data_IF_291785644199
#
_entry.id   IF_291785644199
#
_cell.length_a   1.000
_cell.length_b   1.000
_cell.length_c   1.000
_cell.angle_alpha   90.00
_cell.angle_beta   90.00
_cell.angle_gamma   90.00
#
_symmetry.space_group_name_H-M   'P 1'
#
loop_
_entity.id
_entity.type
_entity.pdbx_description
1 polymer ?
#
# COMPACT_ATOMS: atom_id res chain seq x y z
N UNK A 1 19.69 17.91 -2.89
CA UNK A 1 20.83 16.88 -3.24
C UNK A 1 19.85 15.47 -3.25
N UNK A 2 20.09 15.30 -2.05
CA UNK A 2 19.58 13.53 -1.33
C UNK A 2 18.75 13.66 -1.52
N UNK A 3 17.94 14.35 -1.63
CA UNK A 3 15.73 14.69 -2.06
C UNK A 3 15.51 14.09 -3.39
N UNK A 4 16.24 14.45 -4.14
CA UNK A 4 16.70 14.51 -5.44
C UNK A 4 16.58 12.67 -5.96
N UNK A 5 17.84 12.17 -5.23
CA UNK A 5 17.83 10.91 -5.36
C UNK A 5 17.21 9.46 -4.77
N UNK A 6 16.45 10.13 -3.98
CA UNK A 6 15.11 9.75 -3.12
C UNK A 6 13.86 10.03 -3.82
N UNK A 7 13.41 10.39 -4.83
CA UNK A 7 12.36 11.00 -4.68
C UNK A 7 11.50 9.79 -5.58
N UNK A 8 10.77 9.87 -5.28
CA UNK A 8 9.60 8.95 -6.16
C UNK A 8 8.96 9.33 -7.60
N UNK A 9 8.71 10.47 -7.31
CA UNK A 9 7.94 10.86 -8.62
C UNK A 9 7.07 10.23 -9.32
N UNK A 10 5.78 10.05 -9.74
CA UNK A 10 5.41 9.16 -10.72
C UNK A 10 5.75 8.04 -10.45
N UNK A 11 5.75 7.08 -9.16
CA UNK A 11 5.71 6.28 -9.14
C UNK A 11 4.77 5.83 -8.14
N UNK A 12 4.01 4.36 -8.68
CA UNK A 12 2.68 4.03 -7.94
C UNK A 12 3.47 2.62 -6.99
N UNK A 13 3.04 2.85 -5.90
CA UNK A 13 3.75 2.01 -5.05
C UNK A 13 3.06 1.11 -4.79
N UNK A 14 2.18 -0.06 -4.14
CA UNK A 14 1.45 -0.90 -3.31
C UNK A 14 1.80 -0.84 -2.54
N UNK A 15 0.98 -0.96 -1.27
CA UNK A 15 1.38 -1.38 0.69
C UNK A 15 0.55 -2.05 1.17
N UNK A 16 0.89 -3.42 1.16
CA UNK A 16 -0.31 -4.27 1.80
C UNK A 16 -0.51 -3.48 3.33
N UNK A 17 -1.11 -3.77 4.21
CA UNK A 17 -1.84 -3.69 5.59
C UNK A 17 -1.17 -2.59 5.60
N UNK A 18 -1.46 -1.38 4.88
CA UNK A 18 -1.22 -0.17 5.05
C UNK A 18 -1.81 0.94 6.17
N UNK A 19 -2.87 0.08 6.55
CA UNK A 19 -3.48 0.95 7.86
C UNK A 19 -3.15 0.73 9.27
N UNK A 20 -2.07 -0.41 9.20
CA UNK A 20 -1.16 -1.08 10.22
C UNK A 20 -0.45 -0.08 10.75
N UNK A 21 0.22 -0.26 12.08
CA UNK A 21 0.94 0.77 12.50
C UNK A 21 2.79 1.21 11.79
N UNK A 22 3.37 -0.28 10.88
CA UNK A 22 4.21 0.31 9.67
C UNK A 22 3.73 0.35 8.56
N UNK A 23 2.61 -0.25 8.43
CA UNK A 23 1.93 0.26 6.69
C UNK A 23 1.96 1.75 6.92
N UNK A 24 1.06 2.51 7.73
CA UNK A 24 1.28 3.37 7.84
C UNK A 24 2.58 4.66 7.58
N UNK A 25 3.66 4.45 8.02
CA UNK A 25 4.66 5.03 8.27
C UNK A 25 5.47 4.57 6.17
N UNK A 26 5.04 3.46 6.28
CA UNK A 26 5.45 3.14 4.96
C UNK A 26 5.21 4.02 3.58
N UNK A 27 3.64 3.99 4.17
CA UNK A 27 2.93 4.74 2.86
C UNK A 27 3.31 6.69 3.44
N UNK A 28 3.14 6.70 4.51
CA UNK A 28 3.78 8.10 5.11
C UNK A 28 5.19 8.46 4.07
N UNK A 29 5.88 7.53 3.94
CA UNK A 29 7.50 7.58 3.12
C UNK A 29 7.16 8.17 1.90
N UNK A 30 6.68 6.81 1.39
CA UNK A 30 6.21 6.98 -0.23
C UNK A 30 5.48 8.36 -0.48
N UNK A 31 4.56 8.61 0.29
CA UNK A 31 3.88 10.21 -0.31
C UNK A 31 4.73 11.27 -0.29
N UNK A 32 5.46 11.06 1.41
CA UNK A 32 6.17 12.04 1.38
C UNK A 32 7.59 12.37 0.42
N UNK A 33 8.03 11.40 -0.29
CA UNK A 33 8.99 11.24 -1.13
C UNK A 33 8.21 11.48 -2.56
N UNK A 34 6.71 11.50 -3.03
CA UNK A 34 6.06 12.26 -4.14
C UNK A 34 6.25 10.96 -4.84
N UNK A 35 5.96 9.99 -4.52
CA UNK A 35 5.11 8.70 -4.82
C UNK A 35 3.63 8.41 -4.11
N UNK A 36 3.17 7.71 -5.32
CA UNK A 36 1.62 7.71 -4.90
C UNK A 36 1.29 6.21 -4.69
N UNK A 37 1.23 5.87 -3.02
CA UNK A 37 0.63 4.57 -2.28
C UNK A 37 -0.30 4.09 -2.51
N UNK A 38 -0.87 3.11 -3.00
CA UNK A 38 -2.06 2.59 -3.03
C UNK A 38 -1.77 1.78 -1.91
N UNK A 39 -3.08 2.03 -0.89
CA UNK A 39 -3.15 1.22 0.19
C UNK A 39 -4.07 0.26 0.15
N UNK A 40 -3.85 -1.37 0.48
CA UNK A 40 -4.50 -2.29 0.70
C UNK A 40 -4.89 -2.68 2.08
N UNK A 41 -5.90 -3.20 2.03
CA UNK A 41 -6.26 -3.16 4.14
C UNK A 41 -7.57 -3.42 4.20
N UNK A 42 -7.74 -4.27 4.81
CA UNK A 42 -9.67 -5.30 5.48
C UNK A 42 -10.64 -4.34 5.47
N UNK A 43 -10.61 -3.09 5.56
CA UNK A 43 -11.54 -1.77 6.15
C UNK A 43 -11.54 -0.89 4.99
N UNK A 44 -12.71 -0.81 3.84
CA UNK A 44 -12.90 -0.05 3.01
C UNK A 44 -12.98 1.74 3.97
N UNK A 45 -13.04 1.48 4.99
CA UNK A 45 -13.17 2.75 5.44
C UNK A 45 -11.81 3.64 5.80
N UNK A 46 -11.39 2.60 6.57
CA UNK A 46 -10.35 3.08 7.15
C UNK A 46 -9.02 3.30 5.87
N UNK A 47 -8.92 2.80 4.41
CA UNK A 47 -8.01 2.74 3.73
C UNK A 47 -8.34 4.09 3.07
N UNK A 48 -9.89 4.29 3.05
CA UNK A 48 -10.19 6.02 2.37
C UNK A 48 -9.87 7.22 2.93
N UNK A 49 -10.16 6.79 4.61
CA UNK A 49 -10.13 8.15 5.24
C UNK A 49 -8.35 8.20 5.09
N UNK A 50 -7.40 7.03 5.67
CA UNK A 50 -5.94 7.32 5.63
C UNK A 50 -5.58 8.35 3.97
N UNK A 51 -6.03 7.74 2.86
CA UNK A 51 -6.05 8.36 1.30
C UNK A 51 -6.45 9.23 1.31
N UNK A 52 -7.16 10.11 2.06
CA UNK A 52 -7.79 11.19 1.99
C UNK A 52 -6.69 11.81 2.60
N UNK A 53 -6.23 11.34 3.77
CA UNK A 53 -5.16 12.31 4.73
C UNK A 53 -3.52 12.40 4.33
N UNK A 54 -3.56 11.53 3.22
CA UNK A 54 -2.06 11.62 2.66
C UNK A 54 -2.31 12.33 1.87
N UNK A 55 -3.77 12.48 0.73
CA UNK A 55 -3.83 13.06 -0.11
C UNK A 55 -3.55 14.79 0.26
N UNK A 56 -4.06 14.80 1.05
CA UNK A 56 -4.25 16.31 1.81
C UNK A 56 -3.06 16.95 2.03
N UNK A 57 -2.49 15.95 3.04
CA UNK A 57 -0.93 16.14 3.50
C UNK A 57 0.05 16.23 2.89
N UNK A 58 0.41 15.23 1.47
CA UNK A 58 1.67 15.39 0.55
C UNK A 58 1.07 15.64 -1.01
N UNK A 59 0.27 15.85 -0.97
CA UNK A 59 -0.55 16.65 -3.05
C UNK A 59 -0.43 15.09 -3.67
N UNK A 60 -0.54 13.98 -3.28
CA UNK A 60 -1.15 12.97 -3.63
C UNK A 60 -1.84 12.22 -4.57
N UNK A 61 -1.72 11.07 -4.85
CA UNK A 61 -3.07 10.67 -5.52
C UNK A 61 -3.52 9.44 -4.79
N UNK A 62 -3.49 8.99 -3.88
CA UNK A 62 -3.20 7.64 -3.18
C UNK A 62 -4.89 7.77 -3.10
N UNK A 63 -4.83 6.16 -2.96
CA UNK A 63 -6.42 5.70 -3.07
C UNK A 63 -6.04 3.82 -2.41
N UNK A 64 -7.65 3.70 -1.72
CA UNK A 64 -7.82 2.67 -0.96
C UNK A 64 -8.38 1.45 -1.13
N UNK A 65 -7.75 0.56 -1.49
CA UNK A 65 -9.13 -0.93 -1.33
C UNK A 65 -8.84 -1.85 -0.55
N UNK A 66 -10.18 -2.32 -0.24
CA UNK A 66 -10.45 -3.54 0.88
C UNK A 66 -10.19 -4.58 0.10
N UNK A 67 -9.00 -5.28 0.45
CA UNK A 67 -8.54 -6.35 -0.48
C UNK A 67 -7.82 -7.57 0.78
N UNK A 68 -8.43 -8.54 0.71
CA UNK A 68 -8.26 -9.81 1.45
C UNK A 68 -6.61 -10.29 0.76
N UNK A 69 -5.63 -10.11 1.05
CA UNK A 69 -4.22 -10.80 0.06
C UNK A 69 -4.32 -12.03 0.41
N UNK A 70 -5.19 -12.81 1.00
CA UNK A 70 -5.23 -14.10 1.11
C UNK A 70 -6.41 -14.83 -0.47
N UNK A 71 -6.89 -13.62 -1.05
CA UNK A 71 -7.98 -13.84 -1.61
C UNK A 71 -7.27 -13.93 -3.29
N UNK A 72 -7.23 -14.34 -4.24
CA UNK A 72 -6.62 -14.46 -5.21
C UNK A 72 -7.22 -13.57 -6.76
N UNK A 73 -8.42 -14.06 -6.29
CA UNK A 73 -9.80 -13.38 -6.96
C UNK A 73 -9.64 -11.71 -6.72
N UNK A 74 -9.42 -11.49 -5.30
CA UNK A 74 -9.85 -9.89 -5.50
C UNK A 74 -8.15 -9.07 -5.41
N UNK A 75 -7.47 -9.90 -5.59
CA UNK A 75 -5.60 -10.18 -5.65
C UNK A 75 -5.53 -9.19 -7.27
N UNK A 76 -6.29 -10.39 -8.30
CA UNK A 76 -6.19 -10.12 -9.35
C UNK A 76 -6.82 -8.75 -9.71
N UNK A 77 -8.22 -8.82 -9.41
CA UNK A 77 -9.00 -7.55 -9.86
C UNK A 77 -8.04 -6.75 -9.84
N UNK A 78 -7.53 -6.35 -8.56
CA UNK A 78 -7.09 -5.11 -7.75
C UNK A 78 -5.42 -4.42 -9.12
N UNK A 79 -5.10 -6.13 -9.32
CA UNK A 79 -4.08 -5.72 -10.32
C UNK A 79 -4.69 -4.88 -11.67
N UNK A 80 -5.73 -5.27 -11.81
CA UNK A 80 -5.96 -5.35 -13.53
C UNK A 80 -6.35 -3.89 -13.38
N UNK A 81 -7.00 -3.42 -12.08
CA UNK A 81 -7.57 -2.27 -11.96
C UNK A 81 -6.47 -0.84 -12.01
N UNK A 82 -5.47 -1.57 -10.84
CA UNK A 82 -4.49 -0.67 -11.23
C UNK A 82 -3.90 -0.29 -12.30
N UNK A 83 -3.74 -1.07 -12.91
CA UNK A 83 -3.08 -1.58 -14.47
C UNK A 83 -3.74 -0.09 -15.05
N UNK A 84 -4.85 -0.39 -15.37
CA UNK A 84 -6.19 -0.03 -16.24
C UNK A 84 -6.32 2.02 -15.60
N UNK A 85 -5.94 2.44 -14.18
CA UNK A 85 -6.24 3.61 -13.62
C UNK A 85 -4.93 4.10 -13.54
N UNK A 86 -3.30 3.97 -13.59
CA UNK A 86 -2.13 3.86 -13.39
C UNK A 86 -1.34 3.69 -14.33
N UNK A 87 -1.75 2.48 -15.17
CA UNK A 87 -0.82 2.59 -16.43
C UNK A 87 0.05 1.66 -16.08
N UNK A 88 0.37 1.14 -14.41
CA UNK A 88 1.91 0.66 -14.46
C UNK A 88 1.90 0.28 -12.90
N UNK A 89 2.41 -0.32 -12.27
CA UNK A 89 2.47 -0.23 -10.70
C UNK A 89 4.22 -0.63 -10.68
N UNK A 90 5.25 0.29 -9.96
CA UNK A 90 6.60 0.07 -10.05
C UNK A 90 6.89 -0.67 -8.36
N UNK A 91 6.33 -0.40 -7.58
CA UNK A 91 6.63 -1.43 -6.33
C UNK A 91 5.39 -1.59 -5.81
N UNK A 92 6.33 -2.70 -4.73
CA UNK A 92 5.23 -3.99 -3.83
C UNK A 92 5.64 -3.44 -2.34
N UNK A 93 5.55 -3.03 -1.19
CA UNK A 93 5.45 -3.17 0.00
C UNK A 93 4.65 -3.81 0.93
N UNK A 94 5.33 -5.32 0.57
CA UNK A 94 4.73 -6.18 1.48
C UNK A 94 4.18 -6.37 2.87
N UNK A 95 3.33 -5.09 3.42
CA UNK A 95 3.44 -5.13 4.85
C UNK A 95 2.45 -5.53 5.91
N UNK A 96 1.56 -6.46 4.98
CA UNK A 96 0.45 -7.32 5.89
C UNK A 96 1.41 -8.88 6.23
N UNK A 97 1.31 -7.83 7.13
CA UNK A 97 1.93 -9.68 8.76
C UNK A 97 0.91 -10.65 8.41
N UNK A 98 1.65 -11.69 7.99
CA UNK A 98 0.83 -12.82 8.06
C UNK A 98 0.54 -13.50 9.32
N UNK A 99 0.00 -13.01 10.89
CA UNK A 99 0.59 -13.43 11.88
C UNK A 99 0.07 -15.05 12.44
N UNK A 100 -0.75 -15.53 11.46
CA UNK A 100 -1.06 -17.11 11.40
C UNK A 100 0.46 -17.54 10.71
N UNK A 101 1.14 -16.88 10.13
CA UNK A 101 2.55 -17.43 10.08
C UNK A 101 3.29 -17.60 10.84
N UNK A 102 3.29 -16.55 11.63
CA UNK A 102 3.92 -16.65 12.98
C UNK A 102 3.73 -17.57 13.79
N UNK A 103 2.56 -17.74 13.64
CA UNK A 103 2.03 -18.84 14.63
C UNK A 103 2.33 -20.05 14.18
N UNK A 104 2.38 -20.17 13.06
CA UNK A 104 2.12 -21.38 12.58
C UNK A 104 3.70 -22.34 12.70
N UNK A 105 4.74 -20.74 12.50
CA UNK A 105 6.14 -21.03 12.81
C UNK A 105 6.36 -21.73 14.66
N UNK A 106 5.58 -21.49 14.82
CA UNK A 106 5.80 -21.90 16.30
C UNK A 106 4.90 -23.57 16.43
N UNK A 107 4.07 -23.70 15.47
CA UNK A 107 3.67 -24.83 15.82
C UNK A 107 4.46 -26.13 15.24
N UNK A 108 5.33 -25.51 14.11
CA UNK A 108 5.96 -26.04 13.83
C UNK A 108 7.46 -26.77 14.51
N UNK A 109 7.38 -25.94 15.30
CA UNK A 109 8.64 -25.90 16.13
C UNK A 109 8.11 -26.67 17.14
#
# INVERSE_FOLDING_TARGET
MLEKLFRLDGKIIVITGATGLLGRKHAEAVACYGGTPILLDLSQQIVDDFANELNAKYKVDSVGFEIDITNEKMIKGNVEELIKRFGKIDGLVNNAANNPKVEDSKKVN
#
